data_IF_632274175762
#
_entry.id   IF_632274175762
#
_cell.length_a   1.000
_cell.length_b   1.000
_cell.length_c   1.000
_cell.angle_alpha   90.00
_cell.angle_beta   90.00
_cell.angle_gamma   90.00
#
_symmetry.space_group_name_H-M   'P 1'
#
loop_
_entity.id
_entity.type
_entity.pdbx_description
1 polymer ?
#
# COMPACT_ATOMS: atom_id res chain seq x y z
N UNK A 1 -46.70 -7.90 -2.17
CA UNK A 1 -45.49 -8.26 -1.18
C UNK A 1 -44.80 -7.24 -1.55
N UNK A 2 -44.22 -6.21 -1.26
CA UNK A 2 -42.74 -5.48 -1.07
C UNK A 2 -41.40 -6.40 -0.11
N UNK A 3 -40.71 -6.92 -0.86
CA UNK A 3 -39.83 -7.47 -0.14
C UNK A 3 -38.87 -6.23 -0.06
N UNK A 4 -38.59 -6.09 1.68
CA UNK A 4 -38.00 -4.93 1.83
C UNK A 4 -36.47 -5.25 1.60
N UNK A 5 -35.97 -4.98 0.75
CA UNK A 5 -34.59 -4.74 0.56
C UNK A 5 -33.79 -4.41 1.90
N UNK A 6 -33.19 -5.80 2.61
CA UNK A 6 -32.37 -5.65 3.43
C UNK A 6 -31.06 -4.57 3.00
N UNK A 7 -30.75 -3.33 3.03
CA UNK A 7 -29.51 -2.84 2.80
C UNK A 7 -28.55 -3.20 3.47
N UNK A 8 -27.87 -3.59 3.46
CA UNK A 8 -26.27 -4.20 4.27
C UNK A 8 -25.49 -2.42 4.12
N UNK A 9 -25.14 -2.56 5.35
CA UNK A 9 -24.38 -1.73 5.52
C UNK A 9 -22.64 -1.54 5.59
N UNK A 10 -21.96 -0.54 5.14
CA UNK A 10 -20.54 -1.08 5.37
C UNK A 10 -20.15 0.59 6.08
N UNK A 11 -18.66 0.64 6.83
CA UNK A 11 -18.30 1.01 7.25
C UNK A 11 -16.76 1.90 6.63
N UNK A 12 -16.72 3.23 6.20
CA UNK A 12 -15.80 3.18 5.68
C UNK A 12 -14.95 4.53 6.19
N UNK A 13 -13.76 4.35 6.21
CA UNK A 13 -12.58 5.55 6.50
C UNK A 13 -12.56 6.90 5.79
N UNK A 14 -12.63 7.59 6.01
CA UNK A 14 -12.98 9.04 5.57
C UNK A 14 -11.69 10.09 5.61
N UNK A 15 -10.97 11.13 4.92
CA UNK A 15 -10.35 12.42 5.20
C UNK A 15 -11.64 13.31 5.32
N UNK A 16 -11.61 13.89 6.22
CA UNK A 16 -13.06 15.26 5.81
C UNK A 16 -12.44 16.53 5.90
N UNK A 17 -11.08 16.76 6.40
CA UNK A 17 -10.98 17.81 6.08
C UNK A 17 -8.64 17.92 6.33
N UNK A 18 -8.10 19.01 6.37
CA UNK A 18 -6.74 18.51 6.73
C UNK A 18 -6.30 18.15 8.15
N UNK A 19 -5.82 17.22 7.75
CA UNK A 19 -5.46 16.39 9.40
C UNK A 19 -7.36 15.51 10.36
N UNK A 20 -8.38 15.64 9.33
CA UNK A 20 -9.46 15.32 9.65
C UNK A 20 -9.53 13.74 9.24
N UNK A 21 -9.40 12.82 9.98
CA UNK A 21 -10.34 11.60 9.84
C UNK A 21 -11.69 11.16 10.67
N UNK A 22 -12.44 10.25 9.59
CA UNK A 22 -13.39 9.88 10.66
C UNK A 22 -13.78 8.42 9.75
N UNK A 23 -14.56 7.74 10.90
CA UNK A 23 -15.30 6.44 10.20
C UNK A 23 -16.67 6.97 10.20
N UNK A 24 -17.18 6.69 8.57
CA UNK A 24 -18.67 6.96 8.05
C UNK A 24 -19.27 5.53 7.76
N UNK A 25 -20.52 5.61 7.83
CA UNK A 25 -21.34 4.12 7.82
C UNK A 25 -22.00 4.88 6.38
N UNK A 26 -21.60 4.05 5.68
CA UNK A 26 -22.53 3.99 4.07
C UNK A 26 -23.18 2.65 3.48
N UNK A 27 -24.52 3.23 2.72
CA UNK A 27 -25.15 2.22 2.49
C UNK A 27 -24.41 1.03 1.29
N UNK A 28 -24.30 -0.23 1.03
CA UNK A 28 -23.92 -1.00 0.74
C UNK A 28 -24.58 -1.71 -0.45
N UNK A 29 -25.23 -1.42 -1.81
CA UNK A 29 -26.31 -2.19 -2.65
C UNK A 29 -25.75 -3.41 -2.80
N UNK A 30 -26.58 -4.51 -3.23
CA UNK A 30 -26.40 -5.69 -3.89
C UNK A 30 -25.12 -6.14 -4.89
N UNK A 31 -24.20 -6.96 -4.79
CA UNK A 31 -23.25 -6.80 -6.36
C UNK A 31 -24.37 -7.02 -7.21
N UNK A 32 -23.99 -6.31 -8.77
CA UNK A 32 -24.21 -6.21 -10.08
C UNK A 32 -23.30 -7.49 -10.62
N UNK A 33 -23.92 -7.67 -11.84
CA UNK A 33 -23.43 -9.12 -12.76
C UNK A 33 -21.75 -8.71 -13.20
N UNK A 34 -21.47 -9.73 -12.29
CA UNK A 34 -19.64 -9.64 -12.68
C UNK A 34 -19.01 -8.43 -11.22
N UNK A 35 -19.57 -8.48 -9.84
CA UNK A 35 -18.99 -7.81 -9.26
C UNK A 35 -19.26 -8.89 -8.10
N UNK A 36 -18.35 -8.47 -7.06
CA UNK A 36 -18.41 -9.74 -5.98
C UNK A 36 -18.17 -8.68 -4.54
N UNK A 37 -19.22 -8.99 -3.60
CA UNK A 37 -19.18 -8.30 -2.16
C UNK A 37 -18.04 -9.18 -1.40
N UNK A 38 -16.84 -7.98 -1.02
CA UNK A 38 -15.66 -8.59 -0.16
C UNK A 38 -16.16 -8.05 1.21
N UNK A 39 -15.69 -9.13 2.18
CA UNK A 39 -15.40 -8.48 3.37
C UNK A 39 -14.05 -8.49 3.97
N UNK A 40 -13.21 -7.46 4.47
CA UNK A 40 -12.24 -6.85 4.63
C UNK A 40 -11.76 -7.60 5.96
N UNK A 41 -10.52 -8.22 5.84
CA UNK A 41 -9.80 -8.98 6.85
C UNK A 41 -8.74 -7.82 7.43
N UNK A 42 -8.09 -7.28 6.46
CA UNK A 42 -7.31 -6.50 6.98
C UNK A 42 -6.53 -5.35 5.85
N UNK A 43 -6.59 -4.35 6.50
CA UNK A 43 -5.89 -3.16 5.53
C UNK A 43 -4.48 -2.84 5.84
N UNK A 44 -3.57 -2.57 5.28
CA UNK A 44 -1.98 -1.42 5.85
C UNK A 44 -1.47 -0.30 5.17
N UNK A 45 -1.11 0.47 5.96
CA UNK A 45 -1.04 1.81 6.01
C UNK A 45 0.29 2.17 5.21
N UNK A 46 0.11 3.33 3.99
CA UNK A 46 1.07 3.57 3.27
C UNK A 46 1.44 4.76 3.53
N UNK A 47 1.97 5.07 4.89
CA UNK A 47 2.61 5.82 5.61
C UNK A 47 3.01 7.30 4.61
N UNK A 48 3.37 6.92 3.20
CA UNK A 48 4.73 7.82 2.86
C UNK A 48 2.99 8.84 1.81
N UNK A 49 2.02 8.07 1.01
CA UNK A 49 1.35 8.38 0.39
C UNK A 49 -0.54 9.24 1.29
N UNK A 50 -0.61 8.13 1.94
CA UNK A 50 -1.84 8.39 2.55
C UNK A 50 -1.62 9.38 3.72
N UNK A 51 0.07 10.19 3.72
CA UNK A 51 -0.12 11.25 5.03
C UNK A 51 -0.49 12.58 4.32
N UNK A 52 0.23 11.89 2.96
CA UNK A 52 0.25 13.46 1.85
C UNK A 52 -1.52 13.72 1.68
N UNK A 53 -2.30 12.87 1.52
CA UNK A 53 -3.75 13.19 1.32
C UNK A 53 -3.92 13.35 2.70
N UNK A 54 -4.13 12.82 3.43
CA UNK A 54 -4.35 13.04 4.98
C UNK A 54 -3.84 14.60 5.47
N UNK A 55 -3.17 15.32 5.29
CA UNK A 55 -2.76 16.70 5.10
C UNK A 55 -3.29 17.56 4.32
N UNK A 56 -3.61 16.97 3.42
CA UNK A 56 -4.41 18.09 2.19
C UNK A 56 -3.60 18.48 1.48
N UNK A 57 -2.68 17.59 1.62
CA UNK A 57 -1.20 17.88 0.45
C UNK A 57 -1.00 17.46 -1.08
N UNK A 58 -2.05 16.86 -1.72
CA UNK A 58 -2.17 16.84 -3.04
C UNK A 58 -2.41 17.87 -3.66
N UNK A 59 -1.16 17.74 -4.73
CA UNK A 59 -1.38 19.17 -5.78
C UNK A 59 -3.20 18.89 -7.06
N UNK A 60 -3.38 20.06 -6.98
CA UNK A 60 -4.71 20.04 -7.35
C UNK A 60 -3.99 19.70 -9.42
N UNK A 61 -3.26 19.87 -9.70
CA UNK A 61 -2.48 19.84 -10.87
C UNK A 61 -2.66 18.33 -11.70
N UNK A 62 -1.70 17.51 -10.26
CA UNK A 62 -1.81 15.96 -10.61
C UNK A 62 -3.08 15.13 -9.56
N UNK A 63 -4.21 15.74 -8.89
CA UNK A 63 -4.97 14.96 -8.34
C UNK A 63 -5.55 13.81 -9.25
N UNK A 64 -6.04 13.87 -10.34
CA UNK A 64 -6.60 12.93 -11.36
C UNK A 64 -5.84 12.00 -11.41
N UNK A 65 -4.31 12.58 -12.18
CA UNK A 65 -3.19 11.63 -11.84
C UNK A 65 -3.20 10.15 -11.04
N UNK A 66 -2.87 11.27 -9.66
CA UNK A 66 -2.99 10.51 -8.45
C UNK A 66 -3.63 9.94 -7.60
N UNK A 67 -5.03 10.07 -8.36
CA UNK A 67 -6.33 8.96 -7.87
C UNK A 67 -5.84 7.50 -7.17
N UNK A 68 -6.21 7.25 -6.50
CA UNK A 68 -6.19 5.59 -6.04
C UNK A 68 -6.72 4.90 -6.70
N UNK A 69 -6.95 3.72 -7.32
CA UNK A 69 -8.29 2.76 -7.82
C UNK A 69 -8.87 2.70 -6.94
N UNK A 70 -10.36 2.47 -7.36
CA UNK A 70 -11.43 2.65 -5.86
C UNK A 70 -11.40 3.84 -5.39
N UNK A 71 -11.15 5.27 -4.99
CA UNK A 71 -11.18 6.21 -4.78
C UNK A 71 -12.25 6.43 -4.88
N UNK A 72 -13.21 7.64 -3.41
CA UNK A 72 -14.29 8.02 -3.68
C UNK A 72 -14.20 9.19 -3.02
N UNK A 73 -15.04 10.27 -3.82
CA UNK A 73 -14.61 11.53 -3.66
C UNK A 73 -13.43 12.08 -4.35
N UNK A 74 -13.04 13.28 -4.16
CA UNK A 74 -12.23 14.25 -4.92
C UNK A 74 -10.84 14.58 -3.82
N UNK A 75 -9.90 15.04 -4.42
CA UNK A 75 -9.23 15.63 -3.36
C UNK A 75 -9.22 17.15 -3.62
N UNK A 76 -8.98 17.66 -2.36
CA UNK A 76 -7.97 17.35 -1.25
C UNK A 76 -8.70 16.59 -0.51
N UNK A 77 -10.56 16.70 -0.40
CA UNK A 77 -11.13 16.47 0.75
C UNK A 77 -12.61 16.63 0.37
N UNK A 78 -14.14 15.93 0.87
CA UNK A 78 -13.44 14.90 1.88
C UNK A 78 -13.26 13.73 0.71
N UNK A 79 -12.30 12.92 1.28
CA UNK A 79 -11.97 11.47 0.35
C UNK A 79 -11.88 10.28 1.15
N UNK A 80 -12.30 9.18 0.30
CA UNK A 80 -12.20 7.62 0.83
C UNK A 80 -10.88 7.26 0.09
N UNK A 81 -9.89 6.72 0.90
CA UNK A 81 -8.33 6.68 0.38
C UNK A 81 -7.98 5.52 0.54
N UNK A 82 -6.80 4.68 0.14
CA UNK A 82 -6.10 3.78 1.09
C UNK A 82 -6.19 2.59 -0.74
N UNK A 83 -4.90 1.98 -0.37
CA UNK A 83 -5.17 0.83 -1.49
C UNK A 83 -4.52 -0.62 -1.27
N UNK A 84 -4.41 -0.99 0.17
CA UNK A 84 -3.75 -2.12 0.66
C UNK A 84 -4.76 -2.97 1.75
N UNK A 85 -5.54 -3.27 0.54
CA UNK A 85 -6.65 -4.32 1.50
C UNK A 85 -6.59 -5.62 1.14
N UNK A 86 -7.37 -6.52 1.78
CA UNK A 86 -7.22 -7.94 2.08
C UNK A 86 -8.31 -8.44 2.28
N UNK A 87 -9.21 -8.99 1.54
CA UNK A 87 -10.61 -9.43 2.32
C UNK A 87 -10.60 -11.01 2.03
N UNK A 88 -11.83 -11.84 2.10
CA UNK A 88 -12.88 -12.86 1.87
C UNK A 88 -14.09 -12.27 0.79
N UNK A 89 -13.87 -13.01 -0.47
CA UNK A 89 -15.04 -12.96 -1.35
C UNK A 89 -16.59 -13.40 -0.43
N UNK A 90 -17.51 -12.99 -0.21
CA UNK A 90 -18.53 -13.34 0.30
C UNK A 90 -20.04 -13.72 -0.54
N UNK A 91 -20.02 -12.78 -1.24
CA UNK A 91 -20.82 -13.06 -2.65
C UNK A 91 -20.05 -12.56 -3.93
N UNK A 92 -20.35 -13.19 -5.02
CA UNK A 92 -20.23 -12.54 -6.41
C UNK A 92 -20.13 -13.53 -7.35
N UNK A 93 -20.05 -14.03 -8.32
CA UNK A 93 -19.49 -14.82 -9.73
C UNK A 93 -19.35 -16.55 -9.07
N UNK A 94 -19.61 -16.93 -9.76
CA UNK A 94 -19.46 -18.67 -9.86
C UNK A 94 -17.97 -19.22 -8.92
N UNK A 95 -17.14 -19.78 -8.88
CA UNK A 95 -16.20 -19.79 -8.16
C UNK A 95 -15.64 -18.79 -7.40
N UNK A 96 -15.80 -17.76 -7.02
CA UNK A 96 -15.13 -16.54 -6.05
C UNK A 96 -15.55 -16.58 -4.83
N UNK A 97 -16.31 -17.35 -4.58
CA UNK A 97 -17.16 -17.31 -2.90
C UNK A 97 -16.17 -18.09 -2.12
N UNK A 98 -15.66 -17.53 -0.77
CA UNK A 98 -14.68 -17.61 -0.05
C UNK A 98 -13.24 -17.70 -0.23
N UNK A 99 -12.87 -17.32 -1.25
CA UNK A 99 -11.64 -16.81 -1.87
C UNK A 99 -11.26 -15.97 -0.91
N UNK A 100 -9.82 -15.67 -0.88
CA UNK A 100 -8.94 -14.63 -0.37
C UNK A 100 -8.35 -13.92 -0.97
N UNK A 101 -8.45 -12.69 -1.31
CA UNK A 101 -7.84 -11.73 -2.12
C UNK A 101 -7.61 -10.26 -1.73
N UNK A 102 -6.51 -9.47 -2.44
CA UNK A 102 -5.92 -8.56 -2.26
C UNK A 102 -6.70 -7.56 -3.49
N UNK A 103 -7.01 -6.45 -3.14
CA UNK A 103 -7.67 -4.83 -3.86
C UNK A 103 -7.10 -4.08 -3.62
N UNK A 104 -6.78 -2.90 -4.43
CA UNK A 104 -6.58 -1.83 -4.12
C UNK A 104 -7.78 -0.94 -3.98
N UNK A 105 -8.20 -0.94 -2.96
CA UNK A 105 -9.27 -0.66 -2.31
C UNK A 105 -9.35 0.52 -0.95
N UNK A 106 -9.80 1.35 -0.80
CA UNK A 106 -9.97 2.15 0.29
C UNK A 106 -9.90 1.37 1.83
N UNK A 107 -9.87 1.88 2.98
CA UNK A 107 -9.90 1.33 4.17
C UNK A 107 -11.41 1.16 4.73
N UNK A 108 -12.30 0.15 4.21
CA UNK A 108 -13.49 -0.48 4.47
C UNK A 108 -13.82 -1.44 4.84
N UNK A 109 -14.69 -1.93 5.76
CA UNK A 109 -14.72 -3.56 6.15
C UNK A 109 -15.31 -4.29 5.20
N UNK A 110 -16.63 -3.86 4.46
CA UNK A 110 -17.19 -4.45 3.19
C UNK A 110 -17.40 -3.77 2.00
N UNK A 111 -17.26 -4.37 0.99
CA UNK A 111 -17.16 -3.18 -0.27
C UNK A 111 -17.59 -4.03 -1.28
N UNK A 112 -18.13 -3.61 -2.31
CA UNK A 112 -18.51 -3.68 -3.57
C UNK A 112 -17.60 -3.62 -4.61
N UNK A 113 -17.09 -4.76 -5.98
CA UNK A 113 -15.94 -4.35 -6.39
C UNK A 113 -16.07 -5.43 -7.70
N UNK A 114 -15.80 -5.01 -9.20
CA UNK A 114 -15.57 -5.95 -10.08
C UNK A 114 -14.68 -7.16 -9.61
N UNK A 115 -14.62 -8.20 -9.99
CA UNK A 115 -14.00 -9.33 -9.90
C UNK A 115 -12.71 -9.16 -10.63
N UNK A 116 -12.53 -7.86 -12.06
CA UNK A 116 -11.25 -7.87 -12.30
C UNK A 116 -10.38 -7.48 -11.49
N UNK A 117 -11.06 -6.43 -10.50
CA UNK A 117 -9.91 -6.03 -9.92
C UNK A 117 -9.70 -6.52 -8.78
N UNK A 118 -9.66 -7.89 -8.67
CA UNK A 118 -9.50 -8.64 -7.49
C UNK A 118 -8.35 -9.77 -7.93
N UNK A 119 -6.84 -9.65 -6.97
CA UNK A 119 -6.19 -10.22 -7.04
C UNK A 119 -6.28 -11.39 -6.02
N UNK A 120 -6.40 -12.73 -6.48
CA UNK A 120 -6.73 -14.06 -5.34
C UNK A 120 -5.13 -14.31 -5.20
N UNK A 121 -4.81 -14.78 -3.45
CA UNK A 121 -4.18 -14.72 -2.92
C UNK A 121 -3.96 -16.11 -2.65
N UNK A 122 -2.45 -16.57 -3.47
CA UNK A 122 -2.15 -18.04 -3.39
C UNK A 122 -2.18 -18.46 -1.96
N UNK A 123 -2.21 -20.24 -1.89
CA UNK A 123 -1.90 -20.88 -0.82
C UNK A 123 -0.84 -20.43 -0.52
N UNK A 124 -0.67 -20.72 0.51
CA UNK A 124 1.39 -20.29 1.27
C UNK A 124 1.50 -18.91 1.73
N UNK A 125 0.41 -17.57 1.09
CA UNK A 125 0.75 -16.54 1.43
C UNK A 125 -0.16 -16.52 2.90
N UNK A 126 0.01 -16.04 3.68
CA UNK A 126 -0.47 -14.92 4.80
C UNK A 126 -1.77 -13.70 4.41
N UNK A 127 -2.93 -13.92 4.81
CA UNK A 127 -3.68 -12.58 4.14
C UNK A 127 -2.92 -11.49 5.14
N UNK A 128 -2.69 -11.23 6.10
CA UNK A 128 -1.94 -10.42 7.17
C UNK A 128 -0.23 -10.34 6.44
N UNK A 129 0.16 -10.95 6.01
CA UNK A 129 1.49 -10.61 5.11
C UNK A 129 0.80 -9.91 3.34
N UNK A 130 0.11 -10.46 2.96
CA UNK A 130 -0.68 -10.06 1.65
C UNK A 130 -1.14 -8.15 1.40
N UNK A 131 -1.11 -7.63 2.61
CA UNK A 131 -1.28 -5.94 3.01
C UNK A 131 -0.54 -6.00 2.09
N UNK A 132 0.95 -6.36 2.12
CA UNK A 132 1.95 -5.58 1.42
C UNK A 132 2.25 -5.56 -0.52
N UNK A 133 0.93 -6.27 -1.26
CA UNK A 133 1.10 -6.37 -2.15
C UNK A 133 1.33 -5.19 -3.11
N UNK A 134 0.29 -3.88 -3.11
CA UNK A 134 0.83 -2.93 -3.34
C UNK A 134 2.10 -2.24 -3.09
N UNK A 135 2.58 -2.44 -2.48
CA UNK A 135 3.79 -1.89 -1.85
C UNK A 135 4.86 -2.74 -2.66
N UNK A 136 5.05 -4.33 -2.56
CA UNK A 136 5.79 -4.89 -2.90
C UNK A 136 5.59 -4.89 -4.98
N UNK A 137 4.12 -4.25 -5.54
CA UNK A 137 4.27 -4.01 -6.70
C UNK A 137 4.85 -2.59 -7.19
N UNK A 138 4.98 -1.69 -6.23
CA UNK A 138 5.47 -0.89 -6.64
C UNK A 138 7.18 -0.39 -6.77
N UNK A 139 7.84 -1.25 -5.99
CA UNK A 139 8.66 -2.03 -6.05
C UNK A 139 9.36 -2.67 -7.08
N UNK A 140 8.62 -4.11 -7.69
CA UNK A 140 8.70 -4.61 -9.15
C UNK A 140 8.65 -3.17 -9.86
N UNK A 141 7.90 -2.29 -10.09
CA UNK A 141 7.52 -1.33 -11.59
C UNK A 141 8.90 -0.61 -11.03
N UNK A 142 9.67 -0.14 -10.02
CA UNK A 142 10.49 0.47 -9.90
C UNK A 142 11.95 -0.06 -10.40
N UNK A 143 11.61 -1.53 -10.10
CA UNK A 143 13.09 -2.68 -10.91
C UNK A 143 12.90 -2.56 -11.70
N UNK A 144 11.75 -2.54 -13.09
CA UNK A 144 11.27 -2.74 -14.10
C UNK A 144 11.96 -1.24 -15.09
N UNK A 145 11.79 -0.32 -14.14
CA UNK A 145 12.24 0.86 -14.47
C UNK A 145 13.78 0.73 -14.54
N UNK A 146 14.70 0.56 -13.47
CA UNK A 146 15.58 0.57 -13.11
C UNK A 146 16.39 -0.55 -14.49
N UNK A 147 15.89 -1.53 -14.22
CA UNK A 147 16.30 -2.84 -15.36
C UNK A 147 17.77 -2.94 -14.92
N UNK A 148 18.03 -3.03 -13.49
CA UNK A 148 18.84 -4.16 -13.07
C UNK A 148 20.25 -4.81 -13.93
N UNK A 149 21.64 -5.17 -14.19
CA UNK A 149 22.36 -6.17 -14.61
C UNK A 149 23.17 -7.13 -14.10
N UNK A 150 23.54 -8.00 -14.21
CA UNK A 150 24.60 -8.87 -13.53
C UNK A 150 25.87 -7.82 -13.50
N UNK A 151 26.38 -8.11 -12.45
CA UNK A 151 27.63 -7.05 -11.87
C UNK A 151 27.32 -5.71 -11.40
N UNK A 152 26.14 -4.88 -11.76
CA UNK A 152 25.84 -3.49 -11.36
C UNK A 152 26.16 -3.49 -9.54
N UNK A 153 26.76 -2.29 -9.33
CA UNK A 153 26.59 -1.68 -8.08
C UNK A 153 25.40 -1.04 -7.78
N UNK A 154 24.62 -1.18 -7.17
CA UNK A 154 23.12 -0.83 -6.45
C UNK A 154 23.08 0.30 -5.30
N UNK A 155 22.60 1.43 -5.00
CA UNK A 155 22.74 2.42 -3.72
C UNK A 155 21.16 2.09 -4.07
N UNK A 156 20.17 2.09 -2.41
CA UNK A 156 19.11 2.26 -2.31
C UNK A 156 19.14 3.15 -1.35
N UNK A 157 18.23 4.70 -1.22
CA UNK A 157 18.47 5.41 -0.70
C UNK A 157 17.00 5.67 0.05
N UNK A 158 16.79 5.79 1.28
CA UNK A 158 15.85 5.54 2.13
C UNK A 158 15.59 4.45 2.86
N UNK A 159 15.72 3.59 3.90
CA UNK A 159 15.44 2.77 4.28
C UNK A 159 13.95 1.98 5.27
N UNK A 160 12.71 2.80 4.14
CA UNK A 160 11.45 3.02 4.18
C UNK A 160 10.51 1.59 3.69
N UNK A 161 9.62 1.82 3.85
CA UNK A 161 8.31 0.90 3.00
C UNK A 161 9.08 0.16 1.78
N UNK A 162 9.10 1.35 0.98
CA UNK A 162 9.47 1.33 -0.44
C UNK A 162 10.97 0.82 -0.57
N UNK A 163 11.83 1.73 0.09
CA UNK A 163 12.91 1.72 -0.41
C UNK A 163 13.48 -0.54 0.60
N UNK A 164 12.90 -0.42 1.57
CA UNK A 164 13.19 -1.28 1.61
C UNK A 164 13.05 -3.12 1.05
N UNK A 165 12.08 -3.04 0.64
CA UNK A 165 10.69 -3.62 -0.44
C UNK A 165 12.49 -4.22 -1.37
N UNK A 166 12.16 -2.51 -2.31
CA UNK A 166 13.69 -2.19 -3.44
C UNK A 166 14.37 -3.19 -3.16
N UNK A 167 15.07 -2.80 -1.83
CA UNK A 167 16.19 -3.65 -1.39
C UNK A 167 16.17 -4.90 -1.18
N UNK A 168 15.12 -5.87 -0.65
CA UNK A 168 14.52 -6.61 -0.60
C UNK A 168 14.54 -7.85 -1.85
N UNK A 169 13.89 -7.38 -2.88
CA UNK A 169 13.80 -7.63 -4.01
C UNK A 169 15.00 -7.70 -4.91
N UNK A 170 16.47 -6.81 -4.54
CA UNK A 170 17.33 -6.78 -5.55
C UNK A 170 18.53 -7.64 -4.42
N UNK A 171 18.26 -7.79 -3.49
CA UNK A 171 19.17 -9.04 -2.87
C UNK A 171 19.51 -10.57 -3.36
N UNK A 172 18.15 -10.78 -4.34
CA UNK A 172 18.08 -11.90 -5.00
C UNK A 172 18.81 -11.83 -6.63
N UNK A 173 19.41 -10.70 -6.88
CA UNK A 173 19.95 -10.43 -7.94
C UNK A 173 21.56 -10.97 -7.82
N UNK A 174 22.58 -11.11 -8.83
CA UNK A 174 23.96 -11.02 -8.90
C UNK A 174 24.43 -10.26 -9.06
N UNK A 175 24.29 -9.18 -8.10
CA UNK A 175 24.85 -7.50 -8.03
C UNK A 175 26.02 -7.50 -7.97
N UNK A 176 27.22 -6.83 -7.97
CA UNK A 176 28.50 -6.53 -7.20
C UNK A 176 28.55 -6.08 -6.08
N UNK A 177 27.32 -5.06 -5.76
CA UNK A 177 27.62 -4.40 -4.38
C UNK A 177 25.75 -3.76 -4.42
N UNK A 178 24.89 -4.23 -3.45
CA UNK A 178 24.24 -3.33 -2.96
C UNK A 178 23.88 -2.68 -1.53
N UNK A 179 23.85 -1.88 -1.24
CA UNK A 179 23.54 -1.06 0.00
C UNK A 179 22.44 -0.29 -0.21
N UNK A 180 21.60 -0.24 1.46
CA UNK A 180 20.29 -0.16 1.75
C UNK A 180 21.14 1.80 2.69
N UNK A 181 20.45 2.46 2.53
CA UNK A 181 21.11 3.67 2.95
C UNK A 181 19.90 4.54 4.18
N UNK A 182 20.36 4.52 4.79
CA UNK A 182 19.32 6.13 6.14
C UNK A 182 19.92 6.88 6.21
N UNK A 183 20.02 7.90 7.07
CA UNK A 183 20.05 8.77 7.95
C UNK A 183 20.02 8.25 9.76
N UNK A 184 19.10 7.22 9.92
CA UNK A 184 18.44 6.81 10.92
C UNK A 184 19.69 5.30 11.04
N UNK A 185 20.97 5.59 11.87
CA UNK A 185 21.25 4.01 12.19
C UNK A 185 20.60 3.16 12.89
N UNK A 186 19.41 3.14 13.42
CA UNK A 186 18.50 2.23 13.83
C UNK A 186 18.08 1.62 12.90
N UNK A 187 18.12 1.66 11.56
CA UNK A 187 18.03 0.87 10.31
C UNK A 187 18.72 0.10 9.71
N UNK A 188 19.71 -0.13 10.33
CA UNK A 188 20.67 -1.09 10.64
C UNK A 188 20.16 -2.56 10.54
N UNK A 189 19.95 -2.84 11.70
CA UNK A 189 18.76 -4.05 12.46
C UNK A 189 17.54 -4.80 11.04
N UNK A 190 17.08 -3.44 10.46
CA UNK A 190 16.19 -3.73 9.73
C UNK A 190 16.89 -4.20 8.18
N UNK A 191 17.98 -3.40 7.70
CA UNK A 191 18.86 -4.23 6.80
C UNK A 191 19.09 -5.22 6.71
N UNK A 192 19.62 -5.70 7.71
CA UNK A 192 20.37 -7.12 8.50
C UNK A 192 19.36 -7.68 7.85
N UNK A 193 17.86 -7.72 8.87
CA UNK A 193 16.62 -8.83 8.41
C UNK A 193 16.48 -9.16 7.18
N UNK A 194 16.88 -8.06 6.50
CA UNK A 194 16.70 -8.20 5.01
C UNK A 194 17.64 -9.13 3.84
N UNK A 195 19.07 -9.22 4.88
CA UNK A 195 19.91 -9.22 3.63
C UNK A 195 20.71 -8.66 2.92
N UNK A 196 20.75 -7.38 3.38
CA UNK A 196 21.47 -6.48 3.01
C UNK A 196 22.30 -5.30 3.36
N UNK A 197 23.56 -4.78 2.76
CA UNK A 197 24.51 -4.17 3.79
C UNK A 197 24.02 -2.85 3.60
N UNK A 198 23.95 -2.26 5.24
CA UNK A 198 23.38 -1.26 5.63
C UNK A 198 24.64 0.23 5.77
N UNK A 199 24.60 1.69 5.14
CA UNK A 199 25.36 2.43 5.29
C UNK A 199 24.68 3.69 5.73
N UNK A 200 25.49 4.49 6.63
CA UNK A 200 24.73 5.45 6.77
C UNK A 200 25.59 6.92 5.27
N UNK A 201 24.39 7.53 5.24
CA UNK A 201 24.81 8.93 4.00
C UNK A 201 26.21 9.01 3.42
N UNK A 202 27.29 9.37 4.71
CA UNK A 202 28.39 9.82 4.98
C UNK A 202 29.34 8.26 4.56
N UNK A 203 29.15 7.59 5.10
CA UNK A 203 29.96 5.71 4.93
C UNK A 203 29.75 5.61 3.31
N UNK A 204 28.22 5.86 2.54
CA UNK A 204 27.79 5.30 1.21
C UNK A 204 29.06 5.20 0.40
N UNK A 205 29.26 4.20 -0.54
CA UNK A 205 30.08 3.93 -1.16
C UNK A 205 29.81 4.52 -2.91
N UNK A 206 30.22 5.30 -3.70
CA UNK A 206 30.16 5.65 -4.68
C UNK A 206 30.23 4.77 -6.36
N UNK A 207 30.21 5.75 -6.84
CA UNK A 207 30.41 4.64 -8.49
C UNK A 207 29.13 3.77 -8.63
N UNK A 208 28.20 3.90 -8.32
CA UNK A 208 26.85 3.20 -8.54
C UNK A 208 26.21 2.87 -9.74
N UNK A 209 26.23 2.03 -10.52
CA UNK A 209 25.63 1.98 -11.77
C UNK A 209 24.21 2.48 -12.02
N UNK A 210 22.99 2.42 -11.21
CA UNK A 210 21.89 2.57 -10.63
C UNK A 210 22.03 3.12 -9.13
N UNK A 211 21.15 4.07 -8.88
CA UNK A 211 20.70 4.49 -7.46
C UNK A 211 19.43 4.55 -7.95
N UNK A 212 18.59 4.21 -6.55
CA UNK A 212 16.98 3.92 -6.36
C UNK A 212 16.60 4.52 -4.77
N UNK A 213 16.03 5.88 -5.24
CA UNK A 213 15.64 6.91 -4.27
C UNK A 213 14.28 6.96 -3.82
N UNK A 214 14.17 6.39 -2.44
CA UNK A 214 12.64 6.13 -1.93
C UNK A 214 12.58 6.83 -0.32
N UNK A 215 13.39 8.22 -0.11
CA UNK A 215 13.69 8.74 1.02
C UNK A 215 12.88 10.01 0.95
N UNK A 216 12.35 10.66 0.27
CA UNK A 216 11.38 11.98 -0.49
C UNK A 216 11.75 12.55 0.39
N UNK A 217 13.38 12.79 0.62
CA UNK A 217 14.19 13.99 0.83
C UNK A 217 14.96 14.80 -0.32
N UNK A 218 15.07 15.71 0.00
CA UNK A 218 15.95 16.70 -1.16
C UNK A 218 17.52 16.08 -0.85
N UNK A 219 17.76 16.41 0.31
CA UNK A 219 18.89 15.57 0.92
C UNK A 219 19.37 14.21 0.15
N UNK A 220 18.50 13.21 0.45
CA UNK A 220 18.61 12.24 0.06
C UNK A 220 18.53 12.25 -1.94
N UNK A 221 18.26 12.60 -2.73
CA UNK A 221 17.86 12.90 -4.13
C UNK A 221 19.51 13.83 -4.25
N UNK A 222 19.69 14.43 -3.64
CA UNK A 222 21.30 15.37 -3.80
C UNK A 222 22.50 14.19 -3.51
N UNK A 223 22.04 13.23 -2.51
CA UNK A 223 23.28 12.08 -2.30
C UNK A 223 23.43 11.18 -3.46
N UNK A 224 22.36 11.24 -4.46
CA UNK A 224 21.94 10.19 -5.33
C UNK A 224 22.77 10.68 -6.38
N UNK A 225 23.19 12.01 -7.23
CA UNK A 225 23.85 12.19 -7.71
C UNK A 225 25.36 12.49 -7.60
N UNK A 226 25.47 12.28 -5.97
CA UNK A 226 26.95 12.13 -5.67
C UNK A 226 27.30 10.31 -5.80
N UNK A 227 26.39 9.57 -5.63
CA UNK A 227 26.62 8.10 -5.44
C UNK A 227 26.42 7.66 -6.67
N UNK A 228 25.85 7.88 -7.71
CA UNK A 228 25.75 7.68 -9.30
C UNK A 228 26.68 7.59 -9.67
N UNK A 229 27.37 6.67 -10.85
CA UNK A 229 28.64 7.06 -11.52
C UNK A 229 27.85 7.39 -12.70
N UNK A 230 29.25 7.87 -13.51
CA UNK A 230 29.14 8.37 -15.23
C UNK A 230 28.70 7.75 -16.00
N UNK A 231 27.73 8.18 -16.45
CA UNK A 231 26.40 7.85 -17.40
C UNK A 231 25.18 6.82 -16.71
N UNK A 232 24.76 6.95 -15.38
CA UNK A 232 24.36 6.41 -14.41
C UNK A 232 23.16 6.85 -14.47
N UNK A 233 22.51 5.76 -14.14
CA UNK A 233 20.39 6.75 -13.95
C UNK A 233 20.24 6.41 -12.35
N UNK A 234 19.63 7.66 -11.94
CA UNK A 234 18.84 7.67 -10.36
C UNK A 234 17.17 7.76 -10.98
N UNK A 235 16.70 6.53 -10.46
CA UNK A 235 15.20 5.99 -10.29
C UNK A 235 14.83 6.65 -9.25
N UNK A 236 13.81 7.73 -9.69
CA UNK A 236 13.04 8.28 -8.55
C UNK A 236 11.94 7.84 -8.38
N UNK A 237 11.57 7.24 -6.75
CA UNK A 237 10.49 6.65 -6.60
C UNK A 237 9.35 7.53 -5.37
N UNK A 238 9.97 9.02 -5.12
CA UNK A 238 9.25 9.65 -4.33
C UNK A 238 8.16 10.48 -5.18
N UNK A 239 7.25 10.64 -4.03
CA UNK A 239 5.88 11.71 -4.40
C UNK A 239 6.60 12.66 -3.41
N UNK A 240 6.87 13.87 -3.63
CA UNK A 240 7.06 15.08 -2.80
C UNK A 240 5.49 15.97 -2.51
N UNK A 241 4.89 15.58 -3.01
CA UNK A 241 3.68 16.34 -3.12
C UNK A 241 3.65 18.16 -3.74
N UNK A 242 3.58 18.84 -2.47
CA UNK A 242 3.25 20.29 -2.92
C UNK A 242 5.01 20.67 -2.47
N UNK A 243 6.08 19.86 -1.95
CA UNK A 243 7.21 20.43 -1.53
C UNK A 243 8.27 20.34 -3.31
N UNK A 244 8.90 21.75 -3.53
CA UNK A 244 9.44 22.14 -4.22
C UNK A 244 10.99 21.28 -4.07
N UNK A 245 11.70 20.98 -4.79
CA UNK A 245 13.08 20.32 -4.75
C UNK A 245 14.53 21.01 -5.53
N UNK A 246 15.42 21.42 -4.52
CA UNK A 246 16.35 22.13 -5.76
C UNK A 246 17.57 21.16 -5.91
N UNK A 247 17.68 20.97 -6.66
CA UNK A 247 19.06 20.61 -7.38
C UNK A 247 20.15 21.27 -7.91
N UNK A 248 21.49 20.92 -7.42
CA UNK A 248 23.00 21.34 -8.17
C UNK A 248 23.22 20.58 -9.91
N UNK A 249 22.26 21.16 -10.38
CA UNK A 249 22.05 20.44 -11.70
C UNK A 249 23.26 20.92 -12.56
N UNK A 250 23.82 21.93 -12.29
CA UNK A 250 25.26 22.84 -13.15
C UNK A 250 26.58 21.95 -12.79
N UNK A 251 26.74 21.34 -11.63
CA UNK A 251 27.67 20.60 -11.37
C UNK A 251 27.94 19.23 -11.82
N UNK A 252 28.13 18.09 -11.49
CA UNK A 252 28.33 16.82 -11.49
C UNK A 252 26.89 16.37 -12.90
N UNK A 253 25.88 16.58 -12.63
CA UNK A 253 24.53 16.10 -13.60
C UNK A 253 24.67 16.31 -14.88
N UNK A 254 25.09 17.23 -15.18
CA UNK A 254 25.36 17.22 -16.67
C UNK A 254 26.90 17.46 -17.21
N UNK A 255 27.94 17.35 -16.42
CA UNK A 255 29.56 16.73 -16.91
C UNK A 255 29.54 15.79 -17.10
N UNK A 256 28.81 14.79 -16.17
CA UNK A 256 28.60 13.04 -15.95
C UNK A 256 27.67 12.46 -16.61
N UNK A 257 26.87 13.33 -17.36
CA UNK A 257 25.69 12.76 -17.91
C UNK A 257 24.78 12.02 -17.37
N UNK A 258 24.45 12.51 -16.16
CA UNK A 258 23.67 11.43 -15.60
C UNK A 258 21.82 11.69 -15.53
N UNK A 259 21.29 10.81 -15.00
CA UNK A 259 20.02 10.94 -15.50
C UNK A 259 19.19 10.92 -14.03
N UNK A 260 17.67 11.36 -14.42
CA UNK A 260 16.75 10.86 -12.94
C UNK A 260 15.87 10.75 -13.97
N UNK A 261 14.91 9.70 -13.81
CA UNK A 261 14.00 8.71 -14.25
C UNK A 261 12.65 8.76 -12.98
N UNK A 262 11.56 8.74 -13.26
CA UNK A 262 10.20 8.58 -12.33
C UNK A 262 9.66 7.56 -12.61
N UNK A 263 9.77 6.78 -11.66
CA UNK A 263 8.75 5.44 -11.38
C UNK A 263 7.51 5.67 -10.54
N UNK A 264 6.32 5.78 -11.62
CA UNK A 264 5.00 5.56 -10.61
C UNK A 264 3.93 4.16 -10.98
N UNK A 265 3.75 3.90 -10.06
CA UNK A 265 2.94 2.67 -9.81
C UNK A 265 2.13 2.07 -10.55
N UNK A 266 1.03 3.71 -10.89
CA UNK A 266 -0.08 3.82 -12.12
C UNK A 266 -0.24 2.85 -13.20
N UNK A 267 1.39 3.56 -13.83
CA UNK A 267 1.65 3.03 -15.14
C UNK A 267 2.63 1.65 -15.63
N UNK A 268 2.58 0.73 -16.15
CA UNK A 268 4.23 -0.19 -15.89
C UNK A 268 4.98 0.37 -16.63
N UNK A 269 6.06 -0.31 -15.86
CA UNK A 269 7.43 0.61 -16.54
C UNK A 269 7.75 0.68 -18.11
N UNK A 270 8.19 1.88 -18.60
CA UNK A 270 8.65 1.80 -20.06
C UNK A 270 8.53 0.49 -20.26
N UNK A 271 9.61 -0.06 -20.24
CA UNK A 271 10.36 -0.96 -20.88
C UNK A 271 9.99 -2.29 -20.44
N UNK A 272 8.72 -2.31 -20.09
CA UNK A 272 7.64 -3.76 -19.84
C UNK A 272 6.06 -3.36 -19.99
N UNK A 273 5.87 -1.95 -20.32
CA UNK A 273 4.40 -1.98 -20.76
C UNK A 273 3.80 -2.55 -22.08
N UNK A 274 4.89 -2.95 -22.99
CA UNK A 274 4.19 -3.45 -24.08
C UNK A 274 4.05 -5.27 -23.95
N UNK A 275 4.43 -5.68 -22.70
CA UNK A 275 4.35 -7.07 -22.51
C UNK A 275 3.67 -7.47 -21.13
N UNK A 276 3.65 -6.52 -20.01
CA UNK A 276 2.88 -6.94 -18.92
C UNK A 276 1.85 -5.78 -18.83
N UNK A 277 1.10 -6.36 -17.91
CA UNK A 277 -0.48 -5.53 -17.38
C UNK A 277 -0.17 -5.42 -15.72
N UNK A 278 -0.89 -4.27 -15.20
CA UNK A 278 -1.03 -4.08 -14.23
C UNK A 278 -1.08 -5.53 -13.18
N UNK A 279 -2.74 -5.80 -14.18
CA UNK A 279 -2.93 -7.20 -13.31
C UNK A 279 -2.11 -8.72 -13.04
N UNK A 280 -1.04 -8.56 -14.07
CA UNK A 280 0.29 -9.67 -13.93
C UNK A 280 1.16 -9.20 -13.02
N UNK A 281 1.53 -7.69 -12.78
CA UNK A 281 2.69 -7.13 -12.19
C UNK A 281 2.02 -7.62 -10.80
N UNK A 282 0.58 -7.01 -10.50
CA UNK A 282 0.32 -7.42 -8.77
C UNK A 282 0.13 -8.88 -8.71
N UNK A 283 -0.10 -10.20 -9.77
CA UNK A 283 -0.01 -11.51 -9.35
C UNK A 283 1.33 -11.82 -9.43
N UNK A 284 2.20 -11.05 -9.62
CA UNK A 284 3.92 -11.51 -9.39
C UNK A 284 3.95 -11.22 -7.97
N UNK A 285 3.58 -9.67 -7.70
CA UNK A 285 3.78 -9.35 -6.31
C UNK A 285 3.26 -10.34 -5.28
N UNK A 286 2.07 -10.71 -5.04
CA UNK A 286 1.60 -11.20 -4.73
C UNK A 286 2.24 -12.61 -4.10
N UNK A 287 3.10 -13.20 -5.46
CA UNK A 287 3.40 -14.52 -5.69
C UNK A 287 4.85 -14.52 -4.80
N UNK A 288 5.14 -13.54 -4.63
CA UNK A 288 6.70 -13.05 -4.04
C UNK A 288 6.29 -13.23 -2.53
N UNK A 289 5.57 -12.93 -1.79
CA UNK A 289 4.83 -12.85 -0.51
C UNK A 289 4.79 -14.12 0.16
N UNK A 290 4.73 -15.34 -0.85
CA UNK A 290 5.50 -16.40 0.18
C UNK A 290 6.47 -16.39 0.92
N UNK A 291 7.60 -15.86 0.49
CA UNK A 291 8.66 -15.44 1.66
C UNK A 291 8.33 -15.15 3.30
N UNK A 292 9.21 -15.83 4.10
CA UNK A 292 8.54 -15.04 5.65
C UNK A 292 9.39 -13.54 5.59
N UNK A 293 10.04 -13.49 5.00
CA UNK A 293 10.87 -12.47 5.39
C UNK A 293 10.17 -11.34 5.23
N UNK A 294 9.47 -11.01 3.98
CA UNK A 294 8.31 -9.54 4.67
C UNK A 294 7.35 -9.43 6.11
N UNK A 295 7.42 -10.27 6.85
CA UNK A 295 6.88 -10.35 7.89
C UNK A 295 7.56 -8.63 8.47
N UNK A 296 8.56 -8.77 8.47
CA UNK A 296 10.03 -7.58 8.98
C UNK A 296 8.99 -6.01 8.50
N UNK A 297 8.49 -6.26 7.80
CA UNK A 297 7.51 -4.76 7.15
C UNK A 297 6.65 -4.69 7.75
N UNK A 298 5.70 -5.76 8.42
CA UNK A 298 4.35 -5.51 9.25
C UNK A 298 4.58 -5.01 10.86
N UNK A 299 5.19 -3.74 10.99
CA UNK A 299 5.47 -3.22 12.12
C UNK A 299 4.56 -2.56 13.46
N UNK A 300 3.55 -3.58 13.76
CA UNK A 300 2.10 -3.00 14.29
C UNK A 300 0.98 -3.31 13.65
N UNK A 301 -0.02 -3.35 14.49
CA UNK A 301 -1.20 -3.26 14.14
C UNK A 301 -2.44 -2.32 15.14
N UNK A 302 -3.67 -2.12 14.71
CA UNK A 302 -4.71 -1.74 15.54
C UNK A 302 -6.22 -2.10 14.92
N UNK A 303 -7.19 -1.96 15.41
CA UNK A 303 -8.44 -2.46 15.15
C UNK A 303 -9.01 -0.72 14.23
N UNK A 304 -9.55 -1.16 13.06
CA UNK A 304 -10.42 -0.44 12.73
C UNK A 304 -10.96 0.62 13.27
N UNK A 305 -11.93 0.09 13.92
CA UNK A 305 -12.45 1.30 15.13
C UNK A 305 -11.01 2.67 15.33
N UNK A 306 -10.20 2.06 15.85
CA UNK A 306 -9.33 2.81 15.79
C UNK A 306 -8.22 4.06 15.08
N UNK A 307 -8.57 3.20 13.51
CA UNK A 307 -7.64 4.01 12.52
C UNK A 307 -7.61 5.47 12.35
N UNK A 308 -8.77 6.36 12.77
CA UNK A 308 -8.68 7.31 12.63
C UNK A 308 -7.47 7.97 13.54
N UNK A 309 -7.65 7.60 14.77
CA UNK A 309 -6.83 7.77 15.75
C UNK A 309 -4.86 7.44 15.60
N UNK A 310 -5.06 6.19 14.84
CA UNK A 310 -3.45 6.04 14.06
C UNK A 310 -3.13 6.45 12.78
N UNK A 311 -3.85 7.05 12.25
CA UNK A 311 -3.40 7.75 11.10
C UNK A 311 -2.63 9.40 11.69
N UNK A 312 -3.66 9.99 12.80
CA UNK A 312 -2.90 10.99 13.20
C UNK A 312 -2.15 10.93 14.16
N UNK A 313 -1.67 9.99 14.55
CA UNK A 313 -0.34 9.30 15.29
C UNK A 313 1.19 9.32 14.09
N UNK A 314 0.32 8.12 13.55
CA UNK A 314 1.60 8.54 12.24
C UNK A 314 2.30 9.79 11.70
N UNK A 315 0.97 10.83 11.50
CA UNK A 315 1.08 12.06 10.85
C UNK A 315 1.78 13.02 12.07
N UNK A 316 2.05 12.99 13.04
CA UNK A 316 2.04 13.44 14.00
C UNK A 316 3.86 13.06 14.26
N UNK A 317 4.10 11.98 14.01
CA UNK A 317 5.71 11.37 14.39
C UNK A 317 5.07 10.32 15.31
N UNK A 318 4.51 10.24 16.54
CA UNK A 318 4.28 9.85 17.49
C UNK A 318 4.03 8.08 17.48
N UNK A 319 3.67 7.45 15.98
CA UNK A 319 3.96 6.40 15.72
C UNK A 319 4.42 5.82 14.79
N UNK A 320 6.22 5.58 15.25
CA UNK A 320 6.93 5.07 13.70
C UNK A 320 6.42 3.29 13.41
N UNK A 321 6.17 3.23 12.12
CA UNK A 321 6.02 2.17 11.52
C UNK A 321 6.22 1.99 10.29
N UNK A 322 6.97 1.03 9.53
CA UNK A 322 6.59 0.85 8.18
C UNK A 322 5.53 0.42 7.33
N UNK A 323 4.82 -0.48 7.56
CA UNK A 323 3.57 -0.72 7.05
C UNK A 323 2.44 -1.25 8.39
N UNK A 324 1.97 -0.32 9.24
CA UNK A 324 0.67 -0.79 10.12
C UNK A 324 -0.54 -1.42 9.38
N UNK A 325 -0.44 -2.69 10.24
CA UNK A 325 -2.07 -3.24 9.76
C UNK A 325 -2.77 -2.68 10.80
N UNK A 326 -4.07 -3.26 10.05
CA UNK A 326 -5.48 -2.31 10.80
C UNK A 326 -6.09 -3.62 10.19
N UNK A 327 -6.80 -4.16 11.52
CA UNK A 327 -7.30 -5.62 11.63
C UNK A 327 -9.02 -5.56 11.52
N UNK A 328 -9.66 -6.04 10.82
CA UNK A 328 -11.50 -5.72 10.95
C UNK A 328 -11.70 -6.78 11.84
N UNK A 329 -12.91 -6.51 12.59
CA UNK A 329 -13.88 -7.40 13.14
C UNK A 329 -14.11 -8.81 12.43
N UNK A 330 -14.11 -10.31 12.91
CA UNK A 330 -14.47 -10.90 12.53
C UNK A 330 -16.10 -11.38 12.74
N UNK A 331 -16.81 -12.16 11.96
CA UNK A 331 -17.85 -12.01 11.72
C UNK A 331 -18.96 -12.31 12.91
N UNK A 332 -17.77 -13.30 13.42
CA UNK A 332 -18.31 -14.52 14.40
C UNK A 332 -18.62 -13.89 15.14
N UNK A 333 -18.15 -12.80 15.69
CA UNK A 333 -18.39 -12.04 17.10
C UNK A 333 -19.35 -11.48 17.69
N UNK A 334 -20.15 -10.51 16.09
CA UNK A 334 -21.12 -9.77 15.53
C UNK A 334 -22.67 -10.61 15.82
N UNK A 335 -22.56 -12.14 15.53
CA UNK A 335 -24.22 -12.47 15.77
C UNK A 335 -24.17 -13.23 17.26
N UNK A 336 -23.74 -13.21 18.20
CA UNK A 336 -23.83 -13.29 19.69
C UNK A 336 -24.75 -12.73 20.80
N UNK A 337 -24.78 -11.07 19.79
CA UNK A 337 -25.08 -10.01 20.67
C UNK A 337 -26.55 -9.40 20.51
N UNK A 338 -27.27 -10.33 20.30
CA UNK A 338 -28.82 -10.13 20.38
C UNK A 338 -29.59 -11.18 20.67
N UNK A 339 -30.47 -10.31 21.69
CA UNK A 339 -31.30 -11.48 22.68
C UNK A 339 -32.89 -11.33 21.88
N UNK A 340 -33.01 -13.06 20.80
CA UNK A 340 -34.39 -12.95 20.67
C UNK A 340 -35.05 -13.02 21.65
N UNK A 341 -36.35 -12.20 21.79
CA UNK A 341 -37.35 -12.57 22.36
C UNK A 341 -38.41 -12.53 21.90
N UNK A 342 -38.08 -14.56 22.21
CA UNK A 342 -39.28 -15.12 21.74
C UNK A 342 -40.31 -14.61 22.84
N UNK A 343 -41.68 -13.88 22.10
CA UNK A 343 -43.04 -13.40 22.87
C UNK A 343 -43.91 -14.86 22.53
N UNK A 344 -44.23 -15.52 23.65
CA UNK A 344 -45.06 -16.31 24.03
C UNK A 344 -46.52 -15.97 23.43
N UNK A 345 -46.93 -16.72 22.56
CA UNK A 345 -48.19 -16.67 22.02
C UNK A 345 -49.19 -17.09 23.65
N UNK A 346 -50.08 -16.14 23.66
CA UNK A 346 -51.08 -16.73 24.52
C UNK A 346 -52.18 -17.59 24.16
N UNK A 347 -51.90 -18.35 25.62
CA UNK A 347 -52.99 -19.70 24.98
C UNK A 347 -54.39 -19.19 25.21
N UNK A 348 -55.48 -19.74 24.58
CA UNK A 348 -56.74 -19.23 24.69
C UNK A 348 -57.62 -19.73 25.31
N UNK A 349 -58.40 -19.29 26.76
CA UNK A 349 -59.01 -19.78 27.90
C UNK A 349 -60.41 -20.55 27.19
N UNK A 350 -60.48 -21.67 27.42
CA UNK A 350 -61.53 -22.56 27.21
C UNK A 350 -62.41 -21.85 28.46
N UNK A 351 -64.04 -21.70 27.97
CA UNK A 351 -65.28 -20.95 28.92
C UNK A 351 -65.87 -22.27 28.27
N UNK A 352 -66.42 -22.76 29.50
CA UNK A 352 -67.30 -23.85 29.96
C UNK A 352 -68.66 -23.22 29.58
N UNK A 353 -69.82 -24.06 28.40
CA UNK A 353 -70.96 -24.33 28.71
C UNK A 353 -71.21 -25.11 27.36
#
# INVERSE_FOLDING_TARGET
>A
MTTSEQHATATAYWTVGPEQGELRSEDLPAPGPGEALVRTLYSGISKGTELVVHRASVPECVANAMAAPNQVGDFPYPVKFGYLTVGVVEDGPEGWAGRTVFCLYPHQDRFIVRVESLTVIPDGVPARRAVLTGTVETAINGLWEAGPRLGDRVAVIGAGLVGGMVARLLAGFPLARLQLIDVDPAKRAFADALGVDFSHPDDALPDCDIVIHCSASQEGLQRSLQLVGDDGDIIEMSWYADRKISLPLGEDFHARRLSIRASQVGVVARARRHRRTNAERLALAVSLLQDPVFDVFLTGSSTFAELPGVVQRLADGNLDALCHVIEYPSWDAQSADQPTEFKSADQPTEATR
#
